data_IF_595517319669
#
_entry.id   IF_595517319669
#
_cell.length_a   1.000
_cell.length_b   1.000
_cell.length_c   1.000
_cell.angle_alpha   90.00
_cell.angle_beta   90.00
_cell.angle_gamma   90.00
#
_symmetry.space_group_name_H-M   'P 1'
#
loop_
_entity.id
_entity.type
_entity.pdbx_description
1 polymer ?
#
# COMPACT_ATOMS: atom_id res chain seq x y z
N UNK A 1 6.98 14.04 9.86
CA UNK A 1 5.63 14.56 9.32
C UNK A 1 5.03 14.37 10.38
N UNK A 2 3.98 15.48 10.87
CA UNK A 2 3.30 15.36 11.95
C UNK A 2 2.03 14.29 11.97
N UNK A 3 1.37 13.68 12.40
CA UNK A 3 0.14 12.84 12.31
C UNK A 3 -0.68 13.92 12.35
N UNK A 4 -1.39 14.65 11.33
CA UNK A 4 -1.94 15.13 11.54
C UNK A 4 -3.62 14.86 12.50
N UNK A 5 -3.95 15.62 13.43
CA UNK A 5 -4.69 15.81 14.43
C UNK A 5 -5.90 15.70 13.66
N UNK A 6 -6.22 16.45 12.56
CA UNK A 6 -7.42 17.20 11.68
C UNK A 6 -7.57 15.99 10.54
N UNK A 7 -9.18 15.02 10.48
CA UNK A 7 -9.02 14.22 9.46
C UNK A 7 -9.39 14.80 7.91
N UNK A 8 -8.23 15.16 7.36
CA UNK A 8 -8.48 15.28 6.32
C UNK A 8 -9.49 14.55 5.03
N UNK A 9 -9.18 13.32 5.08
CA UNK A 9 -9.64 12.14 4.26
C UNK A 9 -10.81 12.86 3.25
N UNK A 10 -11.96 13.12 3.95
CA UNK A 10 -13.17 13.31 3.52
C UNK A 10 -13.32 14.84 2.99
N UNK A 11 -12.58 15.86 3.07
CA UNK A 11 -12.50 17.25 3.09
C UNK A 11 -12.64 18.12 1.86
N UNK A 12 -13.40 18.50 1.15
CA UNK A 12 -13.32 19.00 -0.25
C UNK A 12 -12.08 20.11 -0.39
N UNK A 13 -11.56 20.13 -1.07
CA UNK A 13 -10.24 21.25 -1.66
C UNK A 13 -10.60 22.47 -1.29
N UNK A 14 -11.46 22.66 -0.85
CA UNK A 14 -12.14 24.39 -0.77
C UNK A 14 -11.84 24.42 0.43
N UNK A 15 -12.14 23.09 1.83
CA UNK A 15 -12.07 23.00 3.07
C UNK A 15 -10.74 22.99 3.66
N UNK A 16 -9.86 22.25 2.94
CA UNK A 16 -8.40 22.06 2.92
C UNK A 16 -7.24 23.13 2.98
N UNK A 17 -7.93 24.02 1.69
CA UNK A 17 -7.13 25.69 1.14
C UNK A 17 -7.29 26.37 2.95
N UNK A 18 -8.58 26.54 3.40
CA UNK A 18 -9.02 27.49 4.39
C UNK A 18 -7.99 27.09 5.31
N UNK A 19 -7.90 25.38 5.50
CA UNK A 19 -6.91 25.25 6.65
C UNK A 19 -5.87 25.74 6.88
N UNK A 20 -5.28 25.68 5.37
CA UNK A 20 -3.60 26.15 5.57
C UNK A 20 -3.40 27.79 5.42
N UNK A 21 -4.82 28.25 4.86
CA UNK A 21 -4.86 29.93 5.57
C UNK A 21 -4.91 30.04 6.73
N UNK A 22 -5.23 29.15 7.56
CA UNK A 22 -5.71 29.36 8.98
C UNK A 22 -4.38 28.98 9.65
N UNK A 23 -3.45 28.56 9.37
CA UNK A 23 -2.03 27.83 9.78
C UNK A 23 -2.11 26.43 10.52
N UNK A 24 -3.34 26.42 10.30
CA UNK A 24 -3.87 24.85 11.01
C UNK A 24 -3.32 23.58 10.26
N UNK A 25 -3.10 23.63 9.30
CA UNK A 25 -3.09 22.18 7.78
C UNK A 25 -1.49 22.93 7.85
N UNK A 26 -0.38 22.24 7.27
CA UNK A 26 0.55 22.56 6.27
C UNK A 26 0.43 22.06 4.54
N UNK A 27 0.89 23.21 3.96
CA UNK A 27 0.68 23.32 2.79
C UNK A 27 1.53 22.26 2.26
N UNK A 28 2.25 21.37 2.81
CA UNK A 28 3.00 19.83 2.38
C UNK A 28 1.66 18.93 2.43
N UNK A 29 0.92 18.98 3.50
CA UNK A 29 -0.35 18.06 3.95
C UNK A 29 -1.00 17.97 2.78
N UNK A 30 -1.27 19.77 2.18
CA UNK A 30 -2.12 19.98 1.73
C UNK A 30 -1.75 19.75 -0.32
N UNK A 31 -1.02 19.90 -0.62
CA UNK A 31 -0.04 18.94 -1.51
C UNK A 31 -0.60 17.45 -1.59
N UNK A 32 -0.04 16.55 -0.68
CA UNK A 32 -0.24 15.42 -0.40
C UNK A 32 -1.82 15.23 -1.10
N UNK A 33 -2.68 15.96 -0.10
CA UNK A 33 -3.65 15.51 -0.66
C UNK A 33 -4.68 15.78 -2.12
N UNK A 34 -3.68 16.56 -2.80
CA UNK A 34 -3.92 16.80 -4.19
C UNK A 34 -3.29 15.82 -4.90
N UNK A 35 -1.62 15.43 -4.76
CA UNK A 35 -1.79 14.38 -5.13
C UNK A 35 -2.28 13.18 -5.37
N UNK A 36 -2.92 12.85 -4.31
CA UNK A 36 -3.81 11.77 -4.03
C UNK A 36 -5.63 11.87 -5.29
N UNK A 37 -5.82 13.47 -4.85
CA UNK A 37 -6.97 13.94 -5.80
C UNK A 37 -6.61 13.53 -7.61
N UNK A 38 -5.07 13.90 -7.79
CA UNK A 38 -4.48 13.48 -9.34
C UNK A 38 -4.81 12.34 -9.92
N UNK A 39 -4.06 11.34 -8.91
CA UNK A 39 -4.23 9.96 -9.29
C UNK A 39 -5.03 9.23 -9.30
N UNK A 40 -6.56 10.13 -8.62
CA UNK A 40 -7.66 9.47 -8.11
C UNK A 40 -8.54 10.03 -9.41
N UNK A 41 -7.93 11.10 -10.17
CA UNK A 41 -8.57 11.28 -11.68
C UNK A 41 -7.83 10.47 -12.27
N UNK A 42 -7.16 9.98 -12.55
CA UNK A 42 -6.40 9.60 -13.53
C UNK A 42 -6.78 8.17 -13.59
N UNK A 43 -7.07 7.09 -12.29
CA UNK A 43 -7.65 5.83 -12.24
C UNK A 43 -8.99 6.19 -12.62
N UNK A 44 -10.07 7.19 -12.50
CA UNK A 44 -11.65 6.96 -12.74
C UNK A 44 -11.92 6.20 -14.22
N UNK A 45 -11.10 6.74 -15.19
CA UNK A 45 -11.89 6.51 -16.82
C UNK A 45 -11.68 5.10 -16.46
N UNK A 46 -10.66 4.43 -15.69
CA UNK A 46 -10.21 2.60 -15.59
C UNK A 46 -11.63 2.32 -14.69
N UNK A 47 -12.40 3.16 -13.58
CA UNK A 47 -13.66 2.46 -13.30
C UNK A 47 -14.95 3.05 -13.82
N UNK A 48 -14.89 3.90 -14.47
CA UNK A 48 -16.12 4.11 -15.69
C UNK A 48 -16.82 3.29 -16.87
N UNK A 49 -14.86 2.11 -16.95
CA UNK A 49 -14.99 1.31 -18.18
C UNK A 49 -14.98 -0.07 -17.42
N UNK A 50 -15.43 -0.42 -15.86
CA UNK A 50 -14.88 -1.46 -14.96
C UNK A 50 -13.90 -1.80 -15.51
N UNK A 51 -13.17 -1.63 -15.43
CA UNK A 51 -11.49 -1.89 -15.62
C UNK A 51 -10.81 -2.31 -14.12
N UNK A 52 -11.02 -3.26 -13.20
CA UNK A 52 -9.89 -3.41 -12.11
C UNK A 52 -8.41 -3.23 -12.52
N UNK A 53 -8.19 -2.81 -11.25
CA UNK A 53 -6.41 -2.12 -11.14
C UNK A 53 -6.37 -2.83 -9.81
N UNK A 54 -4.91 -3.94 -9.90
CA UNK A 54 -4.38 -3.93 -8.52
C UNK A 54 -3.50 -2.80 -8.24
N UNK A 55 -3.82 -2.32 -6.96
CA UNK A 55 -3.40 -1.36 -6.63
C UNK A 55 -2.48 -1.18 -5.30
N UNK A 56 -1.38 -1.41 -5.89
CA UNK A 56 0.14 -1.17 -4.89
C UNK A 56 0.52 0.14 -4.15
N UNK A 57 0.18 0.91 -3.80
CA UNK A 57 0.62 2.29 -3.28
C UNK A 57 1.63 1.62 -2.01
N UNK A 58 2.42 3.23 -1.82
CA UNK A 58 3.50 3.47 -0.46
C UNK A 58 3.98 1.85 -0.06
N UNK A 59 4.55 0.91 -0.72
CA UNK A 59 4.89 -0.21 -1.05
C UNK A 59 6.11 0.34 0.03
N UNK A 60 6.95 -0.87 0.60
CA UNK A 60 8.51 -0.79 0.71
C UNK A 60 8.65 -0.03 2.14
N UNK A 61 7.51 0.12 2.69
CA UNK A 61 7.50 1.16 3.75
C UNK A 61 8.90 0.74 5.10
N UNK A 62 8.67 -0.55 5.66
CA UNK A 62 9.29 -0.92 6.25
C UNK A 62 10.93 -1.31 6.11
N UNK A 63 11.16 -0.72 4.71
CA UNK A 63 12.84 -0.74 4.65
C UNK A 63 12.89 1.30 4.59
N UNK A 64 11.93 2.09 4.83
CA UNK A 64 12.63 3.40 5.19
C UNK A 64 13.45 4.42 4.23
N UNK A 65 13.21 3.41 2.96
CA UNK A 65 14.00 4.57 1.98
C UNK A 65 13.14 5.25 1.35
N UNK A 66 12.18 4.96 1.22
CA UNK A 66 10.97 5.75 0.41
C UNK A 66 10.62 6.75 1.79
N UNK A 67 10.05 7.89 1.37
CA UNK A 67 9.75 9.09 2.04
C UNK A 67 8.32 8.84 2.96
N UNK A 68 7.83 7.90 2.17
CA UNK A 68 6.50 7.42 2.98
C UNK A 68 6.42 6.44 3.85
N UNK A 69 7.92 6.07 3.96
CA UNK A 69 8.59 5.12 5.19
C UNK A 69 9.17 5.34 6.18
N UNK A 70 10.06 6.47 5.82
CA UNK A 70 10.94 7.37 6.60
C UNK A 70 10.42 7.69 7.71
N UNK A 71 9.27 8.46 8.19
CA UNK A 71 8.97 8.83 9.47
C UNK A 71 8.09 7.80 10.48
N UNK A 72 8.77 6.41 10.62
CA UNK A 72 7.56 5.89 11.52
C UNK A 72 6.48 4.81 10.97
N UNK A 73 6.06 3.86 11.68
CA UNK A 73 5.28 3.53 11.41
C UNK A 73 3.79 3.84 11.17
N UNK A 74 3.92 4.74 12.31
CA UNK A 74 2.46 5.79 12.54
C UNK A 74 1.94 6.64 11.04
N UNK A 75 3.21 7.67 10.93
CA UNK A 75 2.99 8.39 10.22
C UNK A 75 2.55 7.76 8.55
N UNK A 76 3.25 6.28 8.63
CA UNK A 76 2.80 5.23 7.48
C UNK A 76 1.12 4.89 7.58
N UNK A 77 1.00 4.13 8.57
CA UNK A 77 -0.12 4.15 8.77
C UNK A 77 -1.60 5.09 8.71
N UNK A 78 -0.94 6.31 9.08
CA UNK A 78 -2.29 7.41 8.82
C UNK A 78 -2.37 7.80 7.19
N UNK A 79 -1.02 7.82 6.69
CA UNK A 79 -1.13 8.22 4.91
C UNK A 79 -1.87 6.91 4.65
N UNK A 80 -1.88 5.82 4.75
CA UNK A 80 -2.45 4.44 4.12
C UNK A 80 -4.39 4.77 4.41
N UNK A 81 -4.23 5.39 5.82
CA UNK A 81 -5.99 5.60 6.29
C UNK A 81 -6.68 6.05 4.98
N UNK A 82 -5.15 8.01 5.26
CA UNK A 82 -5.97 9.11 4.55
C UNK A 82 -6.09 8.42 3.01
N UNK A 83 -5.10 7.86 2.17
CA UNK A 83 -5.12 7.55 0.76
C UNK A 83 -6.35 6.36 0.38
N UNK A 84 -6.61 5.49 1.48
CA UNK A 84 -7.53 4.66 1.41
C UNK A 84 -9.10 5.14 1.23
N UNK A 85 -9.31 6.14 2.40
CA UNK A 85 -10.40 6.97 2.66
C UNK A 85 -10.63 7.94 1.28
N UNK A 86 -9.96 8.59 1.16
CA UNK A 86 -9.84 9.68 -0.12
C UNK A 86 -10.07 9.10 -1.30
N UNK A 87 -9.37 7.81 -1.57
CA UNK A 87 -9.43 6.89 -3.07
C UNK A 87 -11.14 6.37 -3.30
N UNK A 88 -11.18 5.50 -1.73
CA UNK A 88 -12.34 4.96 -2.29
C UNK A 88 -13.99 5.42 -1.79
N UNK A 89 -13.68 6.21 -0.46
CA UNK A 89 -14.95 7.02 -0.38
C UNK A 89 -15.09 8.56 -0.82
N UNK A 90 -14.23 9.38 -0.81
CA UNK A 90 -14.59 10.43 -1.74
C UNK A 90 -14.37 10.23 -3.09
N UNK A 91 -13.53 9.84 -3.97
CA UNK A 91 -13.58 9.72 -5.32
C UNK A 91 -14.08 8.42 -5.59
N UNK A 92 -14.94 7.68 -4.66
CA UNK A 92 -15.48 6.17 -5.33
C UNK A 92 -15.34 5.78 -6.39
N UNK A 93 -13.49 5.03 -5.86
CA UNK A 93 -12.88 4.05 -6.58
C UNK A 93 -13.17 2.62 -6.11
N UNK A 94 -14.16 2.23 -6.67
CA UNK A 94 -14.52 0.95 -6.06
C UNK A 94 -13.54 -0.33 -7.11
N UNK A 95 -13.45 0.15 -8.36
CA UNK A 95 -12.68 -1.14 -9.10
C UNK A 95 -10.97 -1.07 -8.35
N UNK A 96 -10.48 -0.57 -7.23
CA UNK A 96 -9.21 -0.79 -6.66
C UNK A 96 -9.62 -2.48 -5.75
N UNK A 97 -8.23 -2.90 -6.66
CA UNK A 97 -7.66 -3.62 -5.31
C UNK A 97 -6.57 -3.72 -4.35
N UNK A 98 -6.37 -3.41 -3.15
CA UNK A 98 -5.70 -2.57 -2.56
C UNK A 98 -4.22 -3.91 -2.13
N UNK A 99 -3.18 -3.88 -2.53
CA UNK A 99 -1.81 -4.43 -2.39
C UNK A 99 -1.20 -3.82 -1.20
N UNK A 100 -1.40 -4.27 0.01
CA UNK A 100 -0.25 -3.97 1.37
C UNK A 100 0.84 -5.48 0.73
N UNK A 101 1.65 -4.15 0.94
CA UNK A 101 3.38 -4.86 1.32
C UNK A 101 3.97 -4.97 2.35
N UNK A 102 3.74 -5.94 3.06
CA UNK A 102 4.38 -6.44 4.52
C UNK A 102 5.62 -6.68 5.27
N UNK A 103 6.74 -5.82 4.46
CA UNK A 103 8.32 -6.34 4.84
C UNK A 103 8.24 -6.14 6.18
N UNK A 104 7.52 -4.85 6.87
CA UNK A 104 7.53 -5.17 8.10
C UNK A 104 6.13 -5.38 8.92
N UNK A 105 5.68 -5.54 10.01
CA UNK A 105 5.08 -6.16 10.65
C UNK A 105 4.62 -4.67 11.76
N UNK A 106 5.91 -4.01 11.76
CA UNK A 106 5.12 -2.53 12.71
C UNK A 106 4.01 -1.39 11.75
N UNK A 107 4.36 -1.63 9.94
CA UNK A 107 4.03 -0.86 9.38
C UNK A 107 2.53 -1.32 8.92
N UNK A 108 1.92 -2.85 9.26
CA UNK A 108 0.33 -2.83 9.36
C UNK A 108 -0.34 -2.35 9.28
N UNK A 109 -1.36 -2.36 8.00
CA UNK A 109 -2.50 -1.54 7.92
C UNK A 109 -3.90 -2.40 8.51
N UNK A 110 -4.90 -1.39 8.43
CA UNK A 110 -6.27 -2.26 8.35
C UNK A 110 -6.79 -2.58 6.76
N UNK A 111 -6.87 -1.70 5.95
CA UNK A 111 -7.70 -1.83 4.58
C UNK A 111 -6.94 -2.26 3.85
N UNK A 112 -7.08 -3.35 3.54
CA UNK A 112 -6.08 -4.29 2.06
C UNK A 112 -6.89 -5.49 2.11
N UNK A 113 -6.79 -5.86 0.88
CA UNK A 113 -7.07 -7.02 -0.18
C UNK A 113 -6.38 -8.30 -0.01
N UNK A 114 -4.87 -7.96 -0.31
CA UNK A 114 -3.78 -8.59 -0.86
C UNK A 114 -2.70 -8.17 -0.20
N UNK A 115 -1.97 -8.98 1.02
CA UNK A 115 -0.76 -8.67 1.05
C UNK A 115 0.79 -9.53 0.09
N UNK A 116 1.41 -8.96 0.24
CA UNK A 116 2.81 -9.15 -0.92
C UNK A 116 4.14 -8.69 -0.38
N UNK A 117 4.92 -9.70 -1.47
CA UNK A 117 6.30 -9.04 -0.49
C UNK A 117 7.19 -8.79 -1.79
N UNK A 118 8.54 -7.89 -2.24
CA UNK A 118 9.05 -7.72 -2.61
C UNK A 118 10.37 -8.53 -2.24
N UNK A 119 11.00 -9.54 -3.41
CA UNK A 119 12.01 -10.23 -2.69
C UNK A 119 13.16 -10.17 -3.57
N UNK A 120 14.18 -9.96 -3.43
CA UNK A 120 15.37 -9.70 -4.20
C UNK A 120 16.69 -10.33 -3.66
N UNK A 121 17.19 -10.82 -4.19
CA UNK A 121 18.16 -12.28 -3.75
C UNK A 121 19.68 -11.74 -4.61
N UNK A 122 20.40 -12.17 -4.33
CA UNK A 122 21.98 -11.41 -4.64
C UNK A 122 21.95 -12.65 -5.99
N UNK A 123 22.84 -12.36 -6.91
CA UNK A 123 23.57 -12.93 -8.20
C UNK A 123 24.10 -14.91 -7.43
N UNK A 124 23.25 -15.71 -8.04
CA UNK A 124 23.85 -16.78 -8.18
C UNK A 124 22.97 -18.02 -6.86
N UNK A 125 22.05 -17.35 -6.25
CA UNK A 125 20.84 -17.74 -5.38
C UNK A 125 20.23 -18.41 -5.28
N UNK A 126 19.50 -19.61 -5.35
CA UNK A 126 18.64 -20.46 -5.32
C UNK A 126 17.48 -20.08 -4.56
N UNK A 127 16.35 -19.41 -5.44
CA UNK A 127 15.36 -18.72 -5.30
C UNK A 127 14.02 -19.69 -4.50
N UNK A 128 14.21 -20.51 -5.18
CA UNK A 128 13.46 -21.89 -4.01
C UNK A 128 11.96 -21.42 -4.04
N UNK A 129 11.47 -21.97 -2.97
CA UNK A 129 9.64 -21.36 -3.14
C UNK A 129 9.54 -20.16 -1.84
N UNK A 130 10.98 -19.70 -1.11
CA UNK A 130 10.54 -18.54 -0.37
C UNK A 130 9.60 -18.46 0.45
N UNK A 131 9.70 -20.20 1.14
CA UNK A 131 8.77 -20.25 2.30
C UNK A 131 8.62 -19.48 3.35
N UNK A 132 10.15 -19.40 4.05
CA UNK A 132 9.86 -18.69 5.26
C UNK A 132 9.50 -17.14 4.99
N UNK A 133 9.66 -16.85 4.03
CA UNK A 133 8.72 -15.46 3.62
C UNK A 133 7.02 -15.59 3.64
N UNK A 134 6.96 -16.38 3.18
CA UNK A 134 5.55 -16.79 2.90
C UNK A 134 4.60 -17.17 4.09
N UNK A 135 5.28 -17.85 5.00
CA UNK A 135 4.70 -18.07 6.74
C UNK A 135 4.60 -16.92 7.28
N UNK A 136 5.69 -16.31 7.14
CA UNK A 136 5.86 -14.53 7.68
C UNK A 136 4.83 -13.57 7.64
N UNK A 137 4.32 -13.58 6.29
CA UNK A 137 3.59 -12.98 5.77
C UNK A 137 1.97 -13.30 6.16
N UNK A 138 2.20 -14.52 5.89
CA UNK A 138 0.54 -15.71 6.42
C UNK A 138 0.88 -15.45 7.92
N UNK A 139 1.23 -15.55 9.06
CA UNK A 139 0.96 -15.08 9.90
C UNK A 139 0.74 -13.62 10.39
N UNK A 140 1.71 -12.60 9.64
CA UNK A 140 1.32 -11.21 9.85
C UNK A 140 -0.33 -11.12 9.54
N UNK A 141 -1.32 -12.51 8.39
CA UNK A 141 -2.01 -11.39 7.93
C UNK A 141 -3.20 -12.31 8.51
N UNK A 142 -3.21 -13.51 9.92
CA UNK A 142 -3.69 -14.32 10.27
C UNK A 142 -4.21 -15.62 9.52
N UNK A 143 -3.44 -15.71 8.24
CA UNK A 143 -4.23 -16.32 7.11
C UNK A 143 -5.55 -15.92 6.31
N UNK A 144 -5.82 -14.73 6.45
CA UNK A 144 -7.24 -14.37 6.14
C UNK A 144 -6.84 -13.70 4.56
N UNK A 145 -6.22 -13.43 4.24
CA UNK A 145 -5.40 -12.35 3.31
C UNK A 145 -4.40 -13.64 2.08
N UNK A 146 -4.99 -12.97 1.02
CA UNK A 146 -4.16 -13.67 -0.45
C UNK A 146 -2.94 -13.45 -0.22
N UNK A 147 -1.72 -13.97 -0.61
CA UNK A 147 -0.23 -13.55 -0.45
C UNK A 147 0.43 -13.81 -2.30
N UNK A 148 0.68 -13.08 -2.14
CA UNK A 148 1.35 -12.45 -3.57
C UNK A 148 3.02 -12.13 -3.50
N UNK A 149 3.59 -12.07 -4.39
CA UNK A 149 5.09 -11.98 -4.54
C UNK A 149 5.54 -10.99 -5.34
N UNK A 150 5.08 -9.47 -5.14
CA UNK A 150 4.56 -8.33 -5.90
C UNK A 150 5.53 -7.35 -6.84
N UNK A 151 7.40 -7.75 -6.28
CA UNK A 151 8.24 -7.65 -7.40
C UNK A 151 9.45 -8.61 -6.44
N UNK A 152 9.88 -9.62 -7.77
CA UNK A 152 10.76 -10.53 -7.72
C UNK A 152 12.51 -10.17 -8.71
N UNK A 153 13.48 -10.56 -8.43
CA UNK A 153 14.74 -10.32 -8.83
C UNK A 153 14.95 -11.87 -10.05
N UNK A 154 14.11 -12.97 -9.25
CA UNK A 154 14.22 -14.28 -10.15
C UNK A 154 12.73 -14.82 -9.44
N UNK A 155 11.67 -15.67 -10.57
CA UNK A 155 10.50 -16.01 -10.60
C UNK A 155 10.99 -17.92 -9.73
N UNK A 156 10.03 -17.56 -8.33
CA UNK A 156 10.18 -19.16 -7.34
C UNK A 156 9.78 -19.89 -8.58
N UNK A 157 10.75 -21.23 -7.94
CA UNK A 157 10.36 -22.58 -8.89
C UNK A 157 9.17 -22.98 -8.18
N UNK A 158 8.21 -22.96 -9.38
CA UNK A 158 7.02 -23.31 -9.33
C UNK A 158 6.59 -24.85 -8.72
N UNK A 159 7.42 -26.01 -8.90
CA UNK A 159 7.56 -27.16 -8.24
C UNK A 159 7.96 -27.32 -6.49
N UNK A 160 8.93 -26.13 -5.73
CA UNK A 160 9.27 -25.69 -4.82
C UNK A 160 8.11 -24.97 -4.23
N UNK A 161 7.55 -24.59 -4.61
CA UNK A 161 6.43 -23.78 -3.93
C UNK A 161 5.47 -24.86 -3.58
N UNK A 162 5.12 -25.73 -5.18
CA UNK A 162 4.02 -26.54 -4.49
C UNK A 162 4.46 -27.73 -3.66
N UNK A 163 5.85 -28.14 -3.76
CA UNK A 163 6.53 -29.35 -2.61
C UNK A 163 6.27 -28.50 -0.89
N UNK A 164 6.65 -27.63 -1.00
CA UNK A 164 6.92 -26.76 0.55
C UNK A 164 5.38 -25.93 0.97
N UNK A 165 4.29 -26.09 0.40
CA UNK A 165 2.81 -25.37 -0.08
C UNK A 165 2.71 -23.58 0.32
N UNK A 166 3.75 -23.00 0.02
CA UNK A 166 4.38 -21.74 -0.74
C UNK A 166 3.99 -21.31 -1.84
N UNK A 167 2.48 -20.99 -1.85
CA UNK A 167 1.68 -21.10 -3.19
C UNK A 167 1.44 -19.21 -3.60
N UNK A 168 2.27 -18.81 -4.08
CA UNK A 168 2.06 -16.99 -4.21
C UNK A 168 1.35 -16.70 -5.23
N UNK A 169 0.37 -16.05 -5.23
CA UNK A 169 -0.75 -15.54 -5.91
C UNK A 169 -0.06 -14.99 -7.73
N UNK A 170 0.39 -14.49 -7.24
CA UNK A 170 0.67 -14.07 -8.60
C UNK A 170 2.40 -13.71 -8.35
#
# INVERSE_FOLDING_TARGET
>A
MAVNVIDVALMKPAEIDKLVEKGTLSSQCASLIRDIDSVSDALQPFAKTDIPVLWRPLHEAGGKWYWWGADGAEAYQWLWDVMYRRMTEYHHLHNLIWIWNGQDSAYTVNQYDIASLDIYLDAGEDFSSRHEQFIRLYEMTGGEKLLAMSECSAVPDVNACFRDRSIWSF
#
